data_IF_640730460635
#
_entry.id   IF_640730460635
#
_cell.length_a   1.000
_cell.length_b   1.000
_cell.length_c   1.000
_cell.angle_alpha   90.00
_cell.angle_beta   90.00
_cell.angle_gamma   90.00
#
_symmetry.space_group_name_H-M   'P 1'
#
loop_
_entity.id
_entity.type
_entity.pdbx_description
1 polymer ?
#
# COMPACT_ATOMS: atom_id res chain seq x y z
N UNK A 1 16.35 9.35 3.00
CA UNK A 1 15.04 10.11 3.01
C UNK A 1 14.45 9.68 4.44
N UNK A 2 13.83 8.06 3.92
CA UNK A 2 13.67 7.67 5.38
C UNK A 2 13.82 7.36 6.61
N UNK A 3 15.25 7.23 6.30
CA UNK A 3 16.20 7.14 7.85
C UNK A 3 15.94 8.42 8.24
N UNK A 4 16.15 9.44 7.59
CA UNK A 4 16.17 10.86 8.35
C UNK A 4 15.11 11.46 8.57
N UNK A 5 13.84 11.15 8.23
CA UNK A 5 12.02 11.48 8.42
C UNK A 5 11.82 10.68 9.95
N UNK A 6 12.45 9.46 9.72
CA UNK A 6 12.23 8.80 10.75
C UNK A 6 13.25 8.91 12.04
N UNK A 7 14.19 9.70 12.39
CA UNK A 7 14.95 10.17 13.10
C UNK A 7 14.88 11.60 14.20
N UNK A 8 13.87 12.23 13.00
CA UNK A 8 12.70 13.17 13.52
C UNK A 8 11.68 13.19 14.15
N UNK A 9 10.61 11.82 13.36
CA UNK A 9 9.41 11.21 13.93
C UNK A 9 9.18 9.66 13.44
N UNK A 10 9.13 8.98 14.40
CA UNK A 10 9.15 7.53 13.81
C UNK A 10 7.42 7.29 13.23
N UNK A 11 6.24 7.92 13.85
CA UNK A 11 5.21 7.77 13.23
C UNK A 11 5.48 8.37 11.83
N UNK A 12 5.86 9.69 11.62
CA UNK A 12 6.32 10.12 9.78
C UNK A 12 7.34 9.17 8.90
N UNK A 13 8.02 8.39 9.55
CA UNK A 13 9.10 7.18 8.91
C UNK A 13 7.94 6.17 8.95
N UNK A 14 6.78 5.64 9.56
CA UNK A 14 6.32 4.27 9.42
C UNK A 14 5.38 4.98 8.49
N UNK A 15 4.44 5.83 8.48
CA UNK A 15 3.88 6.45 7.47
C UNK A 15 4.13 6.39 5.63
N UNK A 16 5.45 6.90 5.81
CA UNK A 16 6.10 7.11 4.34
C UNK A 16 6.44 5.89 4.05
N UNK A 17 6.71 5.41 5.09
CA UNK A 17 7.14 3.71 4.67
C UNK A 17 5.79 2.63 4.14
N UNK A 18 5.18 2.80 4.62
CA UNK A 18 3.85 1.93 4.77
C UNK A 18 3.22 2.33 3.03
N UNK A 19 2.90 3.93 2.57
CA UNK A 19 2.56 4.51 1.93
C UNK A 19 3.04 3.73 0.67
N UNK A 20 4.78 3.72 0.44
CA UNK A 20 5.09 3.81 -0.52
C UNK A 20 5.85 2.26 -1.11
N UNK A 21 6.27 1.64 0.51
CA UNK A 21 7.31 0.28 0.03
C UNK A 21 6.22 -0.90 0.16
N UNK A 22 4.80 -0.66 0.39
CA UNK A 22 4.21 -2.21 0.89
C UNK A 22 2.43 -1.50 0.00
N UNK A 23 2.42 0.10 0.38
CA UNK A 23 0.90 0.75 -0.38
C UNK A 23 1.19 0.47 -1.76
N UNK A 24 -0.31 0.95 -2.30
CA UNK A 24 -0.19 1.26 -3.98
C UNK A 24 0.92 1.90 -4.85
N UNK A 25 1.75 2.41 -4.29
CA UNK A 25 2.81 2.46 -5.72
C UNK A 25 3.77 1.35 -5.71
N UNK A 26 3.44 0.69 -4.85
CA UNK A 26 5.11 -0.68 -5.21
C UNK A 26 3.90 -1.66 -5.60
N UNK A 27 3.08 -2.14 -5.61
CA UNK A 27 2.27 -3.21 -6.73
C UNK A 27 1.93 -2.67 -7.94
N UNK A 28 1.55 -1.59 -8.29
CA UNK A 28 1.62 -1.09 -9.22
C UNK A 28 2.45 -1.02 -9.99
N UNK A 29 3.88 -0.85 -9.53
CA UNK A 29 4.90 -0.44 -10.09
C UNK A 29 5.49 -2.04 -10.84
N UNK A 30 5.47 -2.99 -9.73
CA UNK A 30 6.16 -4.25 -10.27
C UNK A 30 4.83 -4.80 -10.81
N UNK A 31 3.47 -4.50 -11.31
CA UNK A 31 2.44 -5.94 -11.66
C UNK A 31 1.62 -4.75 -12.29
N UNK A 32 1.06 -3.29 -12.02
CA UNK A 32 0.00 -2.87 -12.24
C UNK A 32 -0.04 -3.07 -14.37
N UNK A 33 -0.81 -2.46 -14.92
CA UNK A 33 -1.05 -2.22 -15.97
C UNK A 33 -0.53 -1.11 -16.87
N UNK A 34 -0.08 -0.44 -17.64
CA UNK A 34 -0.03 1.13 -18.39
C UNK A 34 -0.93 2.06 -18.09
N UNK A 35 -2.31 1.39 -18.13
CA UNK A 35 -4.20 2.31 -17.57
C UNK A 35 -3.50 2.77 -16.13
N UNK A 36 -3.34 1.38 -15.18
CA UNK A 36 -3.30 1.23 -14.03
C UNK A 36 -2.51 2.40 -13.35
N UNK A 37 -1.28 2.01 -13.88
CA UNK A 37 0.67 3.26 -13.23
C UNK A 37 -0.09 5.02 -13.95
N UNK A 38 -0.34 5.13 -15.13
CA UNK A 38 -1.20 6.38 -15.51
C UNK A 38 -1.87 6.76 -14.43
N UNK A 39 -3.21 6.15 -14.17
CA UNK A 39 -3.93 6.65 -13.19
C UNK A 39 -3.82 6.77 -11.79
N UNK A 40 -2.94 5.95 -11.02
CA UNK A 40 -2.99 5.88 -9.60
C UNK A 40 -1.38 6.24 -9.05
N UNK A 41 -0.44 6.05 -9.82
CA UNK A 41 0.57 6.70 -9.59
C UNK A 41 1.11 8.16 -9.36
N UNK A 42 0.30 8.97 -10.31
CA UNK A 42 0.48 10.93 -9.66
C UNK A 42 -0.51 11.14 -8.44
N UNK A 43 -1.60 10.16 -8.07
CA UNK A 43 -2.25 10.55 -7.28
C UNK A 43 -1.63 9.81 -6.01
N UNK A 44 -0.49 9.18 -5.58
CA UNK A 44 -0.09 8.59 -4.35
C UNK A 44 1.01 9.60 -4.33
N UNK A 45 1.76 9.97 -5.86
CA UNK A 45 2.75 11.05 -5.86
C UNK A 45 2.15 12.34 -5.02
N UNK A 46 0.88 12.73 -4.90
CA UNK A 46 0.81 14.15 -5.14
C UNK A 46 -0.38 14.18 -4.01
N UNK A 47 -1.65 13.84 -3.98
CA UNK A 47 -3.16 13.90 -3.52
C UNK A 47 -3.29 13.26 -2.76
N UNK A 48 -2.83 12.03 -2.26
CA UNK A 48 -3.82 10.45 -1.45
C UNK A 48 -2.58 9.78 -1.22
N UNK A 49 -3.02 9.19 0.42
CA UNK A 49 -2.04 8.25 1.08
C UNK A 49 -2.67 6.68 0.56
N UNK A 50 -2.10 5.83 0.15
CA UNK A 50 -2.42 4.51 -0.05
C UNK A 50 -2.06 3.95 1.34
N UNK A 51 -2.34 3.16 1.14
CA UNK A 51 -2.44 1.41 2.57
C UNK A 51 -2.33 0.45 2.03
N UNK A 52 -2.03 -0.67 2.66
CA UNK A 52 -1.92 -2.16 2.55
C UNK A 52 -2.87 -2.88 3.37
N UNK A 53 -4.11 -3.16 2.98
CA UNK A 53 -4.97 -3.63 3.67
C UNK A 53 -4.99 -5.62 3.67
N UNK A 54 -4.39 -6.10 4.49
CA UNK A 54 -3.98 -7.39 4.49
C UNK A 54 -4.66 -7.64 5.85
N UNK A 55 -4.18 -7.31 6.98
CA UNK A 55 -4.42 -7.80 8.13
C UNK A 55 -6.06 -8.03 8.16
N UNK A 56 -6.48 -8.99 8.94
CA UNK A 56 -7.97 -9.37 9.25
C UNK A 56 -8.06 -9.57 10.88
N UNK A 57 -9.18 -8.88 11.44
CA UNK A 57 -9.52 -9.32 13.21
C UNK A 57 -8.44 -10.82 13.80
N UNK A 58 -8.71 -11.30 12.83
CA UNK A 58 -8.12 -13.25 13.37
C UNK A 58 -7.66 -13.51 12.60
N UNK A 59 -6.48 -13.01 11.50
CA UNK A 59 -5.46 -12.72 10.03
C UNK A 59 -4.24 -12.36 10.58
N UNK A 60 -3.12 -12.78 11.22
CA UNK A 60 -2.16 -11.50 11.11
C UNK A 60 -0.95 -12.72 10.69
N UNK A 61 -0.41 -13.53 10.90
CA UNK A 61 1.03 -14.17 10.33
C UNK A 61 0.68 -15.60 9.05
N UNK A 62 -0.14 -15.54 8.78
CA UNK A 62 -0.94 -16.43 8.11
C UNK A 62 -1.91 -16.24 7.62
N UNK A 63 -1.34 -15.65 6.60
CA UNK A 63 -2.45 -14.69 5.63
C UNK A 63 -3.11 -15.45 4.06
N UNK A 64 -3.24 -16.86 4.29
CA UNK A 64 -3.69 -17.82 3.31
C UNK A 64 -5.16 -18.20 4.07
N UNK A 65 -5.27 -17.39 5.47
CA UNK A 65 -7.12 -17.81 5.71
C UNK A 65 -7.69 -16.51 6.28
N UNK A 66 -7.06 -16.16 4.91
CA UNK A 66 -8.11 -14.57 4.94
C UNK A 66 -9.62 -14.38 4.44
N UNK A 67 -10.35 -14.02 5.35
CA UNK A 67 -11.93 -14.34 4.94
C UNK A 67 -12.61 -13.64 3.84
N UNK A 68 -11.45 -12.54 3.59
CA UNK A 68 -12.48 -11.41 2.69
C UNK A 68 -12.35 -11.97 1.15
N UNK A 69 -13.54 -11.77 0.26
CA UNK A 69 -13.78 -12.40 -0.82
C UNK A 69 -14.30 -11.46 -1.95
N UNK A 70 -13.59 -11.65 -3.29
CA UNK A 70 -14.07 -11.00 -4.10
C UNK A 70 -14.77 -11.79 -4.98
N UNK A 71 -16.05 -11.51 -5.73
CA UNK A 71 -16.46 -12.29 -6.47
C UNK A 71 -16.89 -11.60 -7.88
N UNK A 72 -16.59 -12.16 -8.52
CA UNK A 72 -17.02 -11.34 -10.25
C UNK A 72 -18.34 -10.79 -10.52
N UNK A 73 -18.42 -9.68 -10.33
CA UNK A 73 -19.74 -9.53 -11.02
C UNK A 73 -19.56 -8.96 -12.28
N UNK A 74 -20.34 -9.69 -13.59
CA UNK A 74 -20.25 -9.21 -14.90
C UNK A 74 -20.51 -8.14 -15.17
#
# INVERSE_FOLDING_TARGET
ALALAGSASPAIGVLLSAHQSIGVPQPLKLFGTEEQRERFLPRCARTDISAFLLTEPDVGSDPARLATTAIPEG
#
